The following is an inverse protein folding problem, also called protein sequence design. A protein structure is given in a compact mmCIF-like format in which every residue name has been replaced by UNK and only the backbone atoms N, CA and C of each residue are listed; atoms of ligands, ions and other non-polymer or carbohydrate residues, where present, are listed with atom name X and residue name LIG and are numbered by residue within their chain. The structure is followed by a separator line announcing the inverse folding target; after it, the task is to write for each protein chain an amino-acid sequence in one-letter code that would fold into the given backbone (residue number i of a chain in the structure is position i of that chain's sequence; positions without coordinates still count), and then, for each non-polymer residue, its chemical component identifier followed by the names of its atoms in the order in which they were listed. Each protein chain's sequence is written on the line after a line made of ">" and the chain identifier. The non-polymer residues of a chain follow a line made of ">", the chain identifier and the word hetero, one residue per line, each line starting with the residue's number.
data_IF_505037151765
#
_entry.id   IF_505037151765
#
_cell.length_a   1.000
_cell.length_b   1.000
_cell.length_c   1.000
_cell.angle_alpha   90.00
_cell.angle_beta   90.00
_cell.angle_gamma   90.00
#
_symmetry.space_group_name_H-M   'P 1'
#
loop_
_entity.id
_entity.type
_entity.pdbx_description
1 polymer ?
#
# COMPACT_ATOMS: atom_id res chain seq x y z
N UNK A 1 4.41 -34.31 -3.31
CA UNK A 1 3.11 -33.56 -3.29
C UNK A 1 4.40 -32.30 -4.23
N UNK A 2 4.22 -31.83 -5.60
CA UNK A 2 4.64 -30.97 -6.19
C UNK A 2 4.50 -29.42 -5.86
N UNK A 3 5.32 -29.10 -5.16
CA UNK A 3 6.00 -27.74 -4.61
C UNK A 3 5.78 -26.66 -5.93
N UNK A 4 4.75 -26.60 -7.11
CA UNK A 4 5.27 -25.80 -8.00
C UNK A 4 5.26 -24.34 -7.65
N UNK A 5 6.68 -23.68 -7.66
CA UNK A 5 6.49 -22.28 -7.43
C UNK A 5 5.38 -21.36 -7.97
N UNK A 6 4.44 -21.60 -7.76
CA UNK A 6 2.88 -21.01 -8.29
C UNK A 6 3.23 -19.54 -8.17
N UNK A 7 3.31 -18.42 -9.12
CA UNK A 7 3.41 -17.55 -9.05
C UNK A 7 2.24 -16.49 -8.93
N UNK A 8 1.87 -15.69 -8.08
CA UNK A 8 0.47 -14.56 -8.08
C UNK A 8 0.72 -13.58 -8.94
N UNK A 9 0.19 -13.68 -10.50
CA UNK A 9 0.44 -12.86 -11.55
C UNK A 9 -0.15 -11.41 -11.04
N UNK A 10 -1.82 -11.64 -10.90
CA UNK A 10 -2.67 -10.87 -10.33
C UNK A 10 -2.40 -9.90 -9.30
N UNK A 11 -1.90 -10.65 -8.31
CA UNK A 11 -1.24 -9.80 -7.30
C UNK A 11 -0.22 -9.31 -7.62
N UNK A 12 0.51 -9.02 -8.47
CA UNK A 12 1.69 -8.61 -9.20
C UNK A 12 1.14 -7.76 -10.14
N UNK A 13 0.17 -7.41 -10.80
CA UNK A 13 -0.21 -6.67 -11.37
C UNK A 13 -0.91 -5.88 -10.83
N UNK A 14 -2.07 -6.17 -10.13
CA UNK A 14 -2.89 -5.50 -8.52
C UNK A 14 -1.44 -4.23 -7.76
N UNK A 15 -0.66 -4.52 -7.79
CA UNK A 15 0.73 -3.99 -6.77
C UNK A 15 1.41 -2.79 -8.28
N UNK A 16 1.31 -3.05 -9.30
CA UNK A 16 1.75 -1.90 -10.31
C UNK A 16 0.38 -1.13 -10.68
N UNK A 17 -0.70 -1.36 -10.78
CA UNK A 17 -1.45 -0.68 -10.79
C UNK A 17 -1.75 0.87 -9.99
N UNK A 18 -2.30 -0.10 -8.62
CA UNK A 18 -2.54 0.85 -7.59
C UNK A 18 -0.65 1.55 -7.20
N UNK A 19 0.21 1.34 -7.54
CA UNK A 19 0.96 1.84 -7.84
C UNK A 19 0.94 3.25 -8.67
N UNK A 20 0.68 3.09 -9.76
CA UNK A 20 0.58 3.93 -10.72
C UNK A 20 -0.84 4.96 -10.54
N UNK A 21 -2.09 4.54 -9.92
CA UNK A 21 -3.16 4.85 -9.43
C UNK A 21 -2.83 6.03 -7.94
N UNK A 22 -1.16 5.99 -7.47
CA UNK A 22 -0.69 6.76 -6.39
C UNK A 22 -0.09 8.30 -7.18
N UNK A 23 -0.04 8.37 -8.36
CA UNK A 23 0.57 9.11 -9.43
C UNK A 23 -0.75 10.19 -9.71
N UNK A 24 -1.56 9.28 -9.75
CA UNK A 24 -3.05 9.89 -10.03
C UNK A 24 -3.62 10.82 -8.46
N UNK A 25 -3.44 10.41 -7.37
CA UNK A 25 -3.94 10.58 -6.24
C UNK A 25 -3.44 11.92 -6.02
N UNK A 26 -1.64 11.99 -5.97
CA UNK A 26 -0.82 13.34 -6.05
C UNK A 26 -1.12 14.17 -6.81
N UNK A 27 -1.73 13.57 -7.98
CA UNK A 27 -1.57 14.46 -9.02
C UNK A 27 -2.97 15.56 -8.91
N UNK A 28 -4.02 14.22 -8.71
CA UNK A 28 -5.16 15.39 -8.16
C UNK A 28 -5.53 16.27 -6.94
N UNK A 29 -4.26 16.19 -5.79
CA UNK A 29 -4.42 17.28 -4.46
C UNK A 29 -4.32 18.81 -4.79
N UNK A 30 -3.69 18.81 -5.53
CA UNK A 30 -3.58 21.01 -5.99
C UNK A 30 -5.22 21.24 -6.88
N UNK A 31 -6.03 20.16 -6.95
CA UNK A 31 -7.06 20.53 -7.76
C UNK A 31 -8.57 20.35 -6.96
N UNK A 32 -8.29 19.66 -5.41
CA UNK A 32 -9.38 19.35 -4.75
C UNK A 32 -9.89 20.48 -4.12
N UNK A 33 -11.10 20.68 -3.85
CA UNK A 33 -11.45 22.22 -3.32
C UNK A 33 -11.46 22.11 -1.83
N UNK A 34 -11.41 22.85 -0.77
CA UNK A 34 -11.07 22.49 0.17
C UNK A 34 -10.09 22.02 1.19
N UNK A 35 -8.98 21.59 0.87
CA UNK A 35 -7.37 21.55 0.86
C UNK A 35 -7.02 22.84 1.65
N UNK A 36 -6.60 22.55 2.77
CA UNK A 36 -5.44 23.81 3.18
C UNK A 36 -4.33 23.95 2.60
N UNK A 37 -4.24 25.23 2.09
CA UNK A 37 -2.84 25.51 0.86
C UNK A 37 -1.32 25.46 1.99
N UNK A 38 -1.44 25.15 3.51
CA UNK A 38 -0.68 24.95 4.14
C UNK A 38 -0.48 23.03 4.26
N UNK A 39 -0.94 22.57 4.00
CA UNK A 39 -0.86 21.52 3.68
C UNK A 39 -0.46 20.33 2.49
N UNK A 40 -0.64 21.30 1.65
CA UNK A 40 -0.95 21.08 -0.22
C UNK A 40 -1.38 22.27 -0.72
N UNK A 41 -0.03 22.94 -1.99
CA UNK A 41 -0.40 24.13 -2.52
C UNK A 41 -1.22 23.84 -3.17
N UNK A 42 -1.89 24.57 -3.83
CA UNK A 42 -3.75 24.57 -4.64
C UNK A 42 -3.76 25.91 -5.77
N UNK A 43 -3.97 25.41 -6.65
CA UNK A 43 -4.13 25.96 -7.85
C UNK A 43 -5.77 27.16 -7.44
N UNK A 44 -5.78 27.99 -8.24
CA UNK A 44 -7.05 29.09 -8.11
C UNK A 44 -8.52 28.17 -8.71
N UNK A 45 -8.22 27.17 -9.32
CA UNK A 45 -9.15 26.51 -10.22
C UNK A 45 -8.93 25.24 -9.48
N UNK A 46 -10.26 24.53 -9.22
CA UNK A 46 -10.62 22.97 -8.33
C UNK A 46 -11.49 22.22 -9.16
N UNK A 47 -11.92 20.96 -9.03
CA UNK A 47 -12.70 20.44 -9.77
C UNK A 47 -13.54 19.26 -8.24
N UNK A 48 -14.38 19.35 -8.74
CA UNK A 48 -15.09 18.06 -7.66
C UNK A 48 -15.29 16.65 -8.20
N UNK A 49 -14.84 16.79 -9.57
CA UNK A 49 -15.14 15.27 -10.19
C UNK A 49 -13.76 14.78 -10.14
N UNK A 50 -12.27 15.51 -10.38
CA UNK A 50 -11.42 14.96 -9.29
C UNK A 50 -11.48 14.34 -7.87
N UNK A 51 -11.96 15.60 -7.24
CA UNK A 51 -12.27 14.92 -5.92
C UNK A 51 -12.69 13.90 -5.83
N UNK A 52 -13.60 13.15 -6.28
CA UNK A 52 -14.43 11.98 -6.53
C UNK A 52 -13.11 10.79 -6.84
N UNK A 53 -12.57 11.17 -8.11
CA UNK A 53 -11.46 10.18 -8.45
C UNK A 53 -10.43 10.15 -6.94
N UNK A 54 -9.94 11.37 -6.56
CA UNK A 54 -9.07 11.21 -5.33
C UNK A 54 -9.94 10.14 -4.31
N UNK A 55 -10.83 10.41 -3.73
CA UNK A 55 -11.40 9.91 -2.56
C UNK A 55 -11.77 8.24 -3.27
N UNK A 56 -11.73 8.23 -4.00
CA UNK A 56 -12.26 6.61 -4.33
C UNK A 56 -10.87 5.91 -4.32
N UNK A 57 -9.76 6.64 -4.44
CA UNK A 57 -8.29 6.08 -4.61
C UNK A 57 -7.81 6.02 -3.63
N UNK A 58 -8.03 6.86 -2.75
CA UNK A 58 -7.47 7.06 -1.10
C UNK A 58 -8.44 6.33 -0.55
N UNK A 59 -9.42 5.80 -0.55
CA UNK A 59 -10.46 5.06 0.43
C UNK A 59 -8.83 3.69 0.72
N UNK A 60 -9.33 3.15 -0.60
CA UNK A 60 -8.49 2.15 -0.50
C UNK A 60 -7.17 1.32 -0.90
N UNK A 61 -6.75 2.16 -1.35
CA UNK A 61 -4.78 2.58 -1.96
C UNK A 61 -3.69 1.67 -1.01
N UNK A 62 -4.27 2.00 0.33
CA UNK A 62 -3.26 2.17 1.51
C UNK A 62 -3.70 0.95 2.55
N UNK A 63 -4.97 0.55 2.51
CA UNK A 63 -5.12 -0.57 2.91
C UNK A 63 -4.80 -1.81 1.86
N UNK A 64 -4.86 -2.12 0.51
CA UNK A 64 -4.36 -2.42 -0.16
C UNK A 64 -2.98 -3.06 -0.31
N UNK A 65 -2.20 -1.65 0.02
CA UNK A 65 -0.99 -2.08 -0.28
C UNK A 65 -0.25 -2.62 0.92
N UNK A 66 -0.66 -2.37 2.61
CA UNK A 66 -0.31 -3.63 3.30
C UNK A 66 -0.91 -4.97 3.43
N UNK A 67 -2.38 -5.11 2.85
CA UNK A 67 -2.92 -6.78 2.38
C UNK A 67 -1.35 -7.59 1.90
N UNK A 68 -0.98 -6.45 0.36
CA UNK A 68 -0.16 -7.38 -0.28
C UNK A 68 1.34 -7.61 0.15
N UNK A 69 1.46 -6.80 0.88
CA UNK A 69 2.98 -6.56 1.66
C UNK A 69 2.70 -7.78 2.57
N UNK A 70 1.49 -7.74 3.51
CA UNK A 70 1.32 -8.88 4.73
C UNK A 70 1.32 -10.70 3.73
N UNK A 71 0.55 -10.71 2.60
CA UNK A 71 0.40 -11.59 1.64
C UNK A 71 1.90 -12.30 1.17
N UNK A 72 2.87 -11.25 0.83
CA UNK A 72 3.82 -11.67 0.16
C UNK A 72 5.02 -11.64 1.55
N UNK A 73 4.83 -11.36 2.56
CA UNK A 73 5.86 -11.37 3.94
C UNK A 73 5.71 -12.90 3.81
N UNK A 74 4.26 -13.64 3.99
CA UNK A 74 4.09 -14.38 4.27
C UNK A 74 4.64 -15.82 3.67
N UNK A 75 4.38 -15.35 2.19
CA UNK A 75 5.04 -16.11 0.97
C UNK A 75 6.26 -16.45 1.17
N UNK A 76 6.83 -15.47 1.49
CA UNK A 76 8.65 -15.40 1.61
C UNK A 76 8.73 -16.54 2.45
N UNK A 77 8.30 -16.39 3.89
CA UNK A 77 8.83 -16.81 5.10
C UNK A 77 8.44 -18.29 4.68
N UNK A 78 7.48 -18.68 4.38
CA UNK A 78 7.01 -20.26 4.32
C UNK A 78 7.68 -20.92 3.30
N UNK A 79 8.54 -20.11 1.95
CA UNK A 79 9.61 -20.15 1.01
C UNK A 79 10.49 -20.31 1.23
N UNK A 80 10.83 -19.84 2.26
CA UNK A 80 12.49 -19.37 2.79
C UNK A 80 13.04 -19.05 4.07
N UNK A 81 12.75 -18.48 4.73
CA UNK A 81 12.87 -18.28 6.10
C UNK A 81 12.43 -16.86 6.36
N UNK A 82 12.56 -17.11 7.76
CA UNK A 82 11.94 -15.35 8.88
C UNK A 82 13.61 -14.72 8.70
N UNK A 83 14.51 -15.36 9.26
CA UNK A 83 15.87 -14.61 8.95
C UNK A 83 16.20 -13.84 7.27
N UNK A 84 15.63 -14.84 6.96
CA UNK A 84 15.89 -14.17 4.98
C UNK A 84 14.71 -13.00 4.84
N UNK A 85 13.72 -13.14 5.49
CA UNK A 85 12.21 -12.12 5.21
C UNK A 85 13.05 -11.15 5.79
N UNK A 86 13.82 -11.22 6.78
CA UNK A 86 14.49 -9.49 7.25
C UNK A 86 15.18 -8.82 7.04
N UNK A 87 16.16 -9.74 6.77
CA UNK A 87 17.41 -9.27 6.11
C UNK A 87 17.34 -8.40 4.56
N UNK A 88 16.37 -9.52 3.84
CA UNK A 88 15.48 -8.99 2.81
C UNK A 88 14.55 -7.55 2.45
N UNK A 89 13.99 -7.55 4.13
CA UNK A 89 13.65 -5.97 3.84
C UNK A 89 14.20 -5.00 4.21
N UNK A 90 15.33 -5.12 5.33
CA UNK A 90 16.31 -4.17 5.55
C UNK A 90 16.97 -3.74 4.29
N UNK A 91 17.37 -4.51 3.70
CA UNK A 91 18.00 -4.12 2.37
C UNK A 91 17.11 -3.52 1.08
N UNK A 92 16.36 -3.89 1.18
CA UNK A 92 14.89 -3.40 0.20
C UNK A 92 14.30 -2.32 0.48
N UNK A 93 13.96 -1.97 2.10
CA UNK A 93 13.08 -1.24 1.97
C UNK A 93 13.85 -0.33 3.55
N UNK A 94 14.85 -0.09 4.26
CA UNK A 94 15.47 0.28 5.09
C UNK A 94 17.02 1.16 4.30
N UNK A 95 17.46 0.57 3.32
CA UNK A 95 18.41 1.09 2.34
C UNK A 95 17.91 2.68 1.69
N UNK A 96 17.11 1.57 0.79
CA UNK A 96 15.90 3.24 0.31
C UNK A 96 15.61 4.36 0.89
N UNK A 97 14.86 3.65 2.33
CA UNK A 97 14.99 5.12 3.03
C UNK A 97 15.94 5.85 3.40
N UNK A 98 16.76 5.38 3.38
CA UNK A 98 18.46 5.98 4.14
C UNK A 98 18.79 6.76 2.81
N UNK A 99 18.70 6.13 1.78
CA UNK A 99 19.04 7.08 0.71
C UNK A 99 18.12 8.26 -0.26
N UNK A 100 16.71 8.01 0.00
CA UNK A 100 16.20 8.87 -0.66
C UNK A 100 15.38 10.00 0.90
N UNK A 101 15.57 9.52 2.15
CA UNK A 101 15.24 10.23 2.90
C UNK A 101 16.09 11.93 2.64
N UNK A 102 17.31 11.38 2.59
CA UNK A 102 18.11 12.77 2.58
C UNK A 102 17.49 13.62 1.08
N UNK A 103 17.35 12.60 -0.14
CA UNK A 103 16.96 13.20 -1.54
C UNK A 103 15.60 13.62 -1.77
N UNK A 104 14.49 13.46 -0.39
CA UNK A 104 13.55 14.03 -0.40
C UNK A 104 13.60 15.59 0.27
N UNK A 105 14.46 15.37 1.22
CA UNK A 105 14.98 17.30 1.99
C UNK A 105 15.58 18.08 1.06
N UNK A 106 16.05 17.66 0.23
CA UNK A 106 16.58 18.12 -0.58
C UNK A 106 15.56 18.90 -1.95
N UNK A 107 14.53 17.95 -2.08
CA UNK A 107 13.88 18.51 -3.33
C UNK A 107 12.50 18.96 -2.98
N UNK A 108 11.87 18.35 -1.38
CA UNK A 108 10.54 18.40 -1.64
C UNK A 108 10.35 19.81 -1.04
N UNK A 109 10.80 21.09 0.00
CA UNK A 109 11.10 21.94 0.63
C UNK A 109 11.00 22.75 -0.05
N UNK A 110 12.00 22.98 -0.89
CA UNK A 110 11.70 24.19 -2.20
C UNK A 110 10.67 24.28 -3.18
N UNK A 111 10.17 22.36 -3.96
CA UNK A 111 9.28 22.80 -4.48
C UNK A 111 8.07 23.26 -3.75
N UNK A 112 7.85 22.88 -2.69
CA UNK A 112 6.21 23.50 -2.00
C UNK A 112 6.97 24.83 -1.23
N UNK A 113 7.57 25.22 -1.59
CA UNK A 113 7.83 26.74 -1.12
C UNK A 113 7.97 27.64 -2.69
N UNK A 114 8.11 27.10 -3.84
CA UNK A 114 7.50 27.19 -5.25
C UNK A 114 6.14 26.75 -5.44
N UNK A 115 5.59 26.21 -5.09
CA UNK A 115 3.80 26.17 -5.12
C UNK A 115 3.29 27.13 -4.17
N UNK A 116 3.65 27.70 -3.26
CA UNK A 116 3.24 28.70 -2.15
C UNK A 116 3.46 30.08 -3.01
N UNK A 117 4.86 30.30 -3.44
CA UNK A 117 5.21 31.98 -3.66
C UNK A 117 5.13 31.61 -4.99
N UNK A 118 5.81 30.54 -5.81
CA UNK A 118 5.92 31.01 -7.27
C UNK A 118 7.45 31.77 -7.33
N UNK A 119 8.31 31.65 -6.20
CA UNK A 119 9.31 31.73 -6.42
C UNK A 119 10.41 30.60 -6.25
N UNK A 120 11.51 30.20 -6.84
CA UNK A 120 12.69 29.51 -6.89
C UNK A 120 13.57 29.90 -6.01
N UNK A 121 13.17 29.27 -4.67
CA UNK A 121 14.33 29.37 -3.73
C UNK A 121 15.01 27.91 -3.22
N UNK A 122 15.93 27.39 -3.55
CA UNK A 122 16.60 26.31 -3.36
C UNK A 122 16.92 26.18 -1.89
N UNK A 123 16.69 25.25 -1.14
CA UNK A 123 17.42 25.22 0.42
C UNK A 123 16.82 23.61 0.82
N UNK A 124 18.07 23.40 1.65
CA UNK A 124 17.30 21.51 2.43
C UNK A 124 16.81 22.11 3.69
N UNK A 125 15.56 21.00 3.62
CA UNK A 125 15.37 21.32 5.53
C UNK A 125 14.76 19.88 5.66
N UNK A 126 15.00 19.50 6.83
CA UNK A 126 14.72 17.83 6.89
C UNK A 126 14.07 17.98 8.39
N UNK A 127 12.44 18.06 7.24
CA UNK A 127 11.52 18.22 9.45
C UNK A 127 11.18 17.05 10.40
N UNK A 128 12.22 16.12 9.83
CA UNK A 128 12.16 15.10 10.50
C UNK A 128 11.03 13.81 10.41
N UNK A 129 10.08 14.23 9.53
CA UNK A 129 8.87 13.60 9.22
C UNK A 129 9.36 12.57 7.63
N UNK A 130 9.17 11.29 7.43
CA UNK A 130 9.45 10.47 6.17
C UNK A 130 8.51 10.95 5.19
N UNK A 131 8.30 12.01 4.98
CA UNK A 131 7.17 12.24 3.82
C UNK A 131 6.26 12.02 3.11
N UNK A 132 6.21 10.94 1.98
CA UNK A 132 5.26 9.63 1.64
C UNK A 132 6.15 8.20 1.16
N UNK A 133 7.44 8.63 1.74
CA UNK A 133 7.93 7.24 2.71
C UNK A 133 7.91 6.53 3.81
N UNK A 134 6.22 7.19 4.31
CA UNK A 134 6.12 6.62 5.81
C UNK A 134 5.32 5.05 5.39
N UNK A 135 4.79 4.45 4.13
CA UNK A 135 4.84 3.19 4.06
C UNK A 135 5.61 2.13 3.81
N UNK A 136 7.35 3.05 3.86
CA UNK A 136 8.17 1.85 3.70
C UNK A 136 8.34 1.62 5.29
N UNK A 137 8.43 3.39 6.31
CA UNK A 137 8.97 3.02 7.40
C UNK A 137 8.01 2.02 8.28
N UNK A 138 6.65 2.06 8.33
CA UNK A 138 5.60 1.12 8.47
C UNK A 138 5.87 -0.08 8.33
N UNK A 139 6.52 -0.66 7.17
CA UNK A 139 6.76 -1.44 7.39
C UNK A 139 8.36 -2.35 7.65
N UNK A 140 9.39 -1.14 8.00
CA UNK A 140 10.41 -1.49 8.78
C UNK A 140 9.49 -1.52 10.63
N UNK A 141 8.93 -0.93 10.65
CA UNK A 141 8.22 -1.40 12.04
C UNK A 141 7.92 -2.51 12.07
N UNK A 142 7.18 -3.38 11.19
CA UNK A 142 6.75 -4.01 11.68
C UNK A 142 7.80 -5.50 11.07
N UNK A 143 8.94 -5.48 10.69
CA UNK A 143 9.86 -6.10 10.98
C UNK A 143 10.42 -6.23 12.10
N UNK A 144 10.65 -4.99 12.59
CA UNK A 144 11.14 -4.83 14.03
C UNK A 144 10.17 -6.02 14.99
N UNK A 145 9.11 -5.27 14.95
CA UNK A 145 8.10 -5.73 16.12
C UNK A 145 8.09 -7.25 15.65
N UNK A 146 7.80 -7.31 14.97
CA UNK A 146 7.54 -9.11 14.54
C UNK A 146 8.84 -10.21 15.06
N UNK A 147 9.64 -9.40 15.21
CA UNK A 147 11.24 -9.95 15.34
C UNK A 147 11.28 -9.75 17.22
N UNK A 148 10.66 -9.13 17.17
CA UNK A 148 10.80 -8.63 19.22
C UNK A 148 9.97 -9.07 19.48
N UNK A 149 8.35 -9.48 19.48
CA UNK A 149 7.83 -10.40 19.65
C UNK A 149 8.51 -11.79 19.26
N UNK A 150 8.44 -12.29 18.55
CA UNK A 150 9.39 -13.14 18.47
C UNK A 150 10.58 -13.94 19.54
N UNK A 151 11.28 -12.91 19.53
CA UNK A 151 12.33 -13.08 20.85
C UNK A 151 11.67 -13.03 22.21
N UNK A 152 10.88 -12.06 22.55
CA UNK A 152 10.18 -12.10 23.88
C UNK A 152 9.29 -13.32 23.58
N UNK A 153 8.52 -13.81 23.09
CA UNK A 153 7.75 -15.17 23.00
C UNK A 153 8.45 -16.15 23.42
N UNK A 154 9.75 -16.77 22.88
CA UNK A 154 10.50 -17.43 22.60
C UNK A 154 11.05 -17.51 24.36
N UNK A 155 11.85 -16.11 24.72
CA UNK A 155 12.00 -15.95 26.16
C UNK A 155 11.16 -16.27 27.27
N UNK A 156 9.68 -15.43 27.14
CA UNK A 156 8.68 -16.21 27.85
C UNK A 156 8.81 -17.39 27.70
N UNK A 157 8.14 -18.64 27.10
CA UNK A 157 8.16 -19.28 27.04
C UNK A 157 8.62 -20.67 27.47
N UNK A 158 10.20 -20.39 27.50
CA UNK A 158 11.28 -20.57 28.24
C UNK A 158 11.16 -20.66 29.54
N UNK A 159 11.23 -19.14 30.41
CA UNK A 159 11.05 -18.66 31.18
C UNK A 159 9.95 -19.27 31.96
N UNK A 160 8.95 -19.45 31.52
CA UNK A 160 7.58 -19.71 32.11
C UNK A 160 7.70 -21.35 32.49
N UNK A 161 8.36 -22.14 31.39
CA UNK A 161 8.93 -23.63 31.59
C UNK A 161 9.85 -23.65 32.69
N UNK A 162 10.53 -23.07 33.35
CA UNK A 162 11.63 -23.05 34.30
C UNK A 162 10.98 -23.18 35.19
N UNK A 163 9.49 -22.09 35.54
CA UNK A 163 8.61 -21.66 36.34
C UNK A 163 7.71 -22.45 36.86
N UNK A 164 7.03 -22.56 36.11
CA UNK A 164 5.78 -23.21 36.36
C UNK A 164 4.93 -24.69 36.09
N UNK A 165 5.98 -25.65 35.93
CA UNK A 165 5.62 -27.32 35.89
C UNK A 165 4.26 -27.33 35.22
N UNK A 166 3.33 -28.10 35.64
CA UNK A 166 2.13 -28.33 34.75
C UNK A 166 1.31 -27.43 34.14
N UNK A 167 1.24 -26.22 35.51
CA UNK A 167 -0.09 -25.21 35.24
C UNK A 167 0.55 -24.21 34.00
N UNK A 168 1.80 -24.61 33.18
CA UNK A 168 1.98 -23.58 32.11
C UNK A 168 0.77 -24.44 30.71
N UNK A 169 0.89 -25.53 30.94
CA UNK A 169 0.51 -26.37 29.73
C UNK A 169 -0.97 -25.61 29.60
N UNK A 170 -1.78 -25.84 30.50
CA UNK A 170 -3.26 -25.18 31.17
C UNK A 170 -3.38 -24.06 30.30
N UNK A 171 -2.38 -22.95 30.75
CA UNK A 171 -2.46 -21.51 30.16
C UNK A 171 -1.88 -21.28 28.85
N UNK A 172 -1.15 -22.09 28.75
CA UNK A 172 -0.90 -21.66 26.82
C UNK A 172 -1.84 -22.53 26.13
N UNK A 173 -2.95 -23.59 26.74
CA UNK A 173 -3.44 -24.34 25.82
C UNK A 173 -4.57 -23.01 25.44
N UNK A 174 -4.81 -22.62 26.43
CA UNK A 174 -6.45 -21.33 26.49
C UNK A 174 -5.96 -20.37 25.90
N UNK A 175 -4.58 -19.42 26.28
CA UNK A 175 -4.13 -18.49 25.23
C UNK A 175 -3.76 -18.73 23.75
N UNK A 176 -3.41 -20.60 23.22
CA UNK A 176 -4.02 -20.96 21.52
C UNK A 176 -4.86 -20.78 20.99
N UNK A 177 -5.81 -21.32 22.36
CA UNK A 177 -6.99 -21.50 21.91
C UNK A 177 -7.91 -19.76 21.82
N UNK A 178 -7.55 -19.23 22.63
CA UNK A 178 -8.42 -17.68 22.44
C UNK A 178 -7.49 -16.83 21.36
N UNK A 179 -6.27 -16.70 20.67
CA UNK A 179 -5.81 -16.55 19.70
C UNK A 179 -6.58 -16.89 18.55
N UNK A 180 -6.19 -18.34 18.38
CA UNK A 180 -7.33 -19.09 17.25
C UNK A 180 -8.44 -18.37 16.75
N UNK A 181 -9.73 -18.54 18.29
CA UNK A 181 -10.78 -17.69 18.33
C UNK A 181 -10.46 -16.57 17.94
N UNK A 182 -10.09 -15.68 18.05
CA UNK A 182 -9.82 -13.81 17.73
C UNK A 182 -9.22 -13.61 16.14
N UNK A 183 -8.18 -15.03 15.71
CA UNK A 183 -7.54 -15.14 14.27
C UNK A 183 -8.87 -15.53 13.68
N UNK A 184 -9.83 -16.25 13.47
CA UNK A 184 -10.57 -17.10 12.88
C UNK A 184 -11.58 -15.38 12.95
N UNK A 185 -12.25 -14.83 14.09
CA UNK A 185 -13.49 -14.11 13.55
C UNK A 185 -12.95 -12.53 12.71
N UNK A 186 -11.36 -12.70 13.40
CA UNK A 186 -10.85 -10.92 12.13
C UNK A 186 -10.30 -11.57 11.07
N UNK A 187 -9.44 -12.51 11.15
CA UNK A 187 -8.91 -12.94 9.44
C UNK A 187 -9.25 -13.82 8.66
N UNK A 188 -10.19 -14.71 9.31
CA UNK A 188 -10.23 -16.11 8.61
C UNK A 188 -11.74 -15.96 8.04
N UNK A 189 -12.77 -14.95 8.82
CA UNK A 189 -14.38 -15.03 8.14
C UNK A 189 -14.26 -14.49 6.46
N UNK A 190 -15.17 -14.59 5.88
CA UNK A 190 -15.82 -14.81 4.22
C UNK A 190 -16.91 -13.33 4.52
N UNK A 191 -17.32 -13.23 5.52
CA UNK A 191 -17.95 -11.54 5.94
C UNK A 191 -16.68 -11.11 6.78
N UNK A 192 -16.34 -10.11 5.99
CA UNK A 192 -15.15 -9.42 7.38
C UNK A 192 -15.54 -8.23 8.20
N UNK A 193 -16.60 -8.87 9.10
CA UNK A 193 -17.38 -7.73 10.02
C UNK A 193 -16.36 -7.77 11.14
N UNK A 194 -15.53 -8.40 11.75
CA UNK A 194 -14.62 -8.21 13.06
C UNK A 194 -13.40 -8.02 12.45
N UNK A 195 -12.82 -7.76 11.20
CA UNK A 195 -11.92 -7.32 10.71
C UNK A 195 -12.16 -5.77 10.44
N UNK A 196 -13.69 -5.29 9.74
CA UNK A 196 -13.94 -3.71 9.91
C UNK A 196 -14.49 -3.16 11.19
N UNK A 197 -14.79 -3.63 12.03
CA UNK A 197 -14.53 -3.55 13.21
C UNK A 197 -13.45 -2.94 14.13
N UNK A 198 -12.91 -3.95 14.15
CA UNK A 198 -10.87 -4.17 14.25
C UNK A 198 -10.57 -2.42 14.18
N UNK A 199 -10.53 -2.56 12.36
CA UNK A 199 -9.98 -1.57 11.61
C UNK A 199 -10.58 0.22 12.61
N UNK A 200 -11.88 -0.08 12.53
CA UNK A 200 -12.58 1.28 12.71
C UNK A 200 -12.31 1.61 14.43
N UNK A 201 -12.49 0.65 15.18
CA UNK A 201 -11.75 1.03 16.59
C UNK A 201 -9.87 1.50 16.81
N UNK A 202 -9.53 0.65 16.12
CA UNK A 202 -8.39 0.72 16.28
C UNK A 202 -7.46 2.59 15.53
N UNK A 203 -8.54 2.77 14.23
CA UNK A 203 -8.39 3.75 13.59
C UNK A 203 -8.42 4.96 14.27
N UNK A 204 -10.02 5.09 15.04
CA UNK A 204 -10.53 5.92 16.33
C UNK A 204 -9.51 6.15 17.32
N UNK A 205 -9.12 5.34 17.99
CA UNK A 205 -8.37 5.24 18.87
C UNK A 205 -6.93 5.84 18.84
N UNK A 206 -6.58 5.84 17.72
CA UNK A 206 -5.05 7.11 17.13
C UNK A 206 -5.10 7.67 16.49
N UNK A 207 -6.28 8.48 16.13
CA UNK A 207 -6.78 9.57 15.93
C UNK A 207 -7.62 9.73 14.28
N UNK A 208 -7.45 8.57 13.61
CA UNK A 208 -8.42 8.46 12.54
C UNK A 208 -7.40 8.56 10.86
N UNK A 209 -6.17 8.41 10.77
CA UNK A 209 -5.18 8.51 10.31
C UNK A 209 -4.47 7.22 10.19
N UNK A 210 -4.38 6.81 9.22
CA UNK A 210 -3.74 5.43 8.85
C UNK A 210 -2.13 5.86 8.95
N UNK A 211 -1.66 6.75 8.69
CA UNK A 211 -0.59 7.24 8.12
C UNK A 211 0.18 7.78 9.70
N UNK A 212 -0.61 8.10 10.62
CA UNK A 212 0.16 8.28 11.49
C UNK A 212 0.09 6.90 12.76
N UNK A 213 -0.74 5.66 12.51
CA UNK A 213 -1.27 4.85 13.29
C UNK A 213 -0.39 3.77 12.21
N UNK A 214 0.72 2.78 13.18
CA UNK A 214 1.47 1.44 12.58
C UNK A 214 0.15 0.19 13.09
N UNK A 215 -0.48 1.21 14.27
CA UNK A 215 -1.65 -0.34 14.54
C UNK A 215 -2.55 -0.97 13.63
N UNK A 216 -3.20 0.42 13.06
CA UNK A 216 -4.08 0.12 11.96
C UNK A 216 -3.28 -0.06 10.28
N UNK A 217 -2.65 0.23 10.19
CA UNK A 217 -1.99 -0.60 8.84
C UNK A 217 -1.34 -1.88 8.96
N UNK A 218 -0.91 -2.11 10.11
CA UNK A 218 -0.69 -3.48 11.01
C UNK A 218 -1.81 -4.62 10.52
N UNK A 219 -2.95 -4.25 10.90
CA UNK A 219 -4.09 -5.25 10.70
C UNK A 219 -4.20 -5.61 9.53
N UNK A 220 -4.33 -4.47 8.71
CA UNK A 220 -4.44 -4.57 7.07
C UNK A 220 -3.25 -5.87 6.40
N UNK A 221 -1.68 -5.55 7.00
CA UNK A 221 -1.02 -6.43 7.24
C UNK A 221 -1.16 -7.85 7.34
N UNK A 222 -1.56 -8.12 8.73
CA UNK A 222 -1.99 -9.15 9.12
C UNK A 222 -2.98 -9.75 8.54
N UNK A 223 -4.37 -8.89 8.22
CA UNK A 223 -4.90 -9.86 7.21
C UNK A 223 -4.18 -10.65 6.28
N UNK A 224 -3.76 -9.84 5.13
CA UNK A 224 -2.56 -10.12 4.23
C UNK A 224 -1.97 -11.43 4.01
N UNK A 225 -1.18 -11.09 5.58
CA UNK A 225 -0.56 -12.44 6.58
C UNK A 225 -1.19 -13.55 6.32
N UNK A 226 -2.70 -13.42 7.14
CA UNK A 226 -3.23 -14.94 7.45
C UNK A 226 -4.00 -15.36 6.07
N UNK A 227 -3.99 -14.39 4.68
CA UNK A 227 -4.89 -14.64 3.94
C UNK A 227 -3.90 -15.57 2.94
N UNK A 228 -3.12 -15.43 3.19
CA UNK A 228 -1.79 -16.82 2.24
C UNK A 228 -1.85 -17.65 3.25
N UNK A 229 -2.26 -17.67 4.74
CA UNK A 229 -2.30 -19.13 4.62
C UNK A 229 -3.65 -19.86 5.06
N UNK A 230 -4.64 -18.98 4.40
CA UNK A 230 -5.88 -19.70 4.09
C UNK A 230 -6.50 -19.92 2.63
N UNK A 231 -6.28 -21.27 2.29
CA UNK A 231 -6.24 -21.03 1.36
C UNK A 231 -7.68 -21.07 0.54
N UNK A 232 -8.36 -21.37 1.64
CA UNK A 232 -10.19 -21.52 1.10
C UNK A 232 -10.82 -20.19 1.31
N UNK A 233 -10.33 -19.37 2.09
CA UNK A 233 -10.79 -18.11 1.99
C UNK A 233 -10.29 -17.06 0.72
N UNK A 234 -9.17 -17.37 -0.14
CA UNK A 234 -8.36 -17.16 -1.00
C UNK A 234 -9.03 -17.60 -1.92
N UNK A 235 -9.33 -18.89 -2.31
CA UNK A 235 -10.52 -19.16 -3.41
C UNK A 235 -11.48 -18.45 -3.38
N UNK A 236 -12.04 -18.42 -2.07
CA UNK A 236 -13.65 -17.90 -1.86
C UNK A 236 -13.43 -16.29 -2.35
N UNK A 237 -12.60 -15.47 -1.93
CA UNK A 237 -12.59 -14.24 -2.06
C UNK A 237 -12.14 -13.93 -4.31
N UNK A 238 -11.46 -14.93 -4.91
CA UNK A 238 -11.17 -14.62 -5.93
C UNK A 238 -12.71 -15.32 -6.74
N UNK A 239 -13.35 -15.98 -6.53
CA UNK A 239 -14.82 -16.79 -6.86
C UNK A 239 -15.75 -15.24 -7.01
N UNK A 240 -15.27 -14.56 -6.03
CA UNK A 240 -16.91 -13.65 -4.95
C UNK A 240 -16.61 -12.42 -5.07
N UNK A 241 -15.51 -12.37 -5.96
CA UNK A 241 -15.31 -10.59 -5.73
C UNK A 241 -15.96 -9.57 -6.37
N UNK A 242 -17.28 -10.11 -7.25
CA UNK A 242 -18.01 -9.14 -7.84
C UNK A 242 -19.19 -8.71 -6.98
N UNK A 243 -19.26 -9.49 -5.67
CA UNK A 243 -20.04 -9.43 -4.71
C UNK A 243 -19.32 -8.01 -3.54
N UNK A 244 -18.66 -8.19 -3.02
CA UNK A 244 -17.47 -6.88 -2.55
C UNK A 244 -17.06 -6.02 -3.13
N UNK A 245 -17.25 -5.97 -4.59
CA UNK A 245 -17.08 -4.89 -5.15
C UNK A 245 -18.45 -3.96 -5.28
N UNK A 246 -19.40 -4.70 -5.63
CA UNK A 246 -20.88 -4.33 -5.66
C UNK A 246 -21.05 -3.29 -4.06
N UNK A 247 -20.78 -3.74 -3.53
CA UNK A 247 -21.21 -3.18 -2.03
C UNK A 247 -20.33 -1.96 -1.65
N UNK A 248 -19.19 -2.29 -1.85
CA UNK A 248 -18.64 -1.40 -1.93
C UNK A 248 -18.26 0.17 -2.88
N UNK A 249 -19.12 0.02 -4.02
CA UNK A 249 -19.38 0.76 -4.97
C UNK A 249 -20.52 1.44 -4.47
N UNK A 250 -21.93 0.95 -4.02
CA UNK A 250 -22.50 1.01 -3.12
C UNK A 250 -22.24 1.89 -1.78
N UNK A 251 -21.58 1.55 -1.07
CA UNK A 251 -21.16 2.24 0.14
C UNK A 251 -20.03 3.28 0.04
N UNK A 252 -19.73 3.41 -1.52
CA UNK A 252 -18.96 4.60 -2.03
C UNK A 252 -19.69 5.68 -2.55
N UNK A 253 -20.75 4.96 -2.98
CA UNK A 253 -21.54 6.04 -3.03
C UNK A 253 -22.28 6.88 -1.83
N UNK A 254 -22.81 6.35 -1.28
CA UNK A 254 -23.37 6.59 -0.25
C UNK A 254 -22.46 7.93 0.97
N UNK A 255 -21.12 7.07 0.70
CA UNK A 255 -19.82 8.37 1.63
C UNK A 255 -19.67 9.34 0.54
N UNK A 256 -19.38 9.25 -0.45
CA UNK A 256 -19.34 10.73 -1.63
C UNK A 256 -20.66 11.72 -0.62
N UNK A 257 -22.08 11.12 -0.97
CA UNK A 257 -23.30 11.78 -0.93
C UNK A 257 -23.41 11.93 0.39
N UNK A 258 -22.63 11.93 1.50
CA UNK A 258 -22.20 12.63 2.68
C UNK A 258 -21.32 14.07 2.34
N UNK A 259 -20.16 13.43 2.01
CA UNK A 259 -19.11 14.65 1.80
C UNK A 259 -20.11 15.66 0.55
N UNK A 260 -21.12 15.60 -0.62
CA UNK A 260 -21.55 16.50 -0.67
C UNK A 260 -22.37 17.58 -0.18
N UNK A 261 -23.20 16.89 1.01
CA UNK A 261 -23.90 17.37 2.26
C UNK A 261 -22.72 18.32 3.19
N UNK A 262 -21.72 18.39 3.04
CA UNK A 262 -20.73 18.88 3.67
C UNK A 262 -20.72 18.11 5.42
N UNK A 263 -20.94 17.14 5.56
CA UNK A 263 -20.43 16.17 7.02
C UNK A 263 -19.41 16.00 6.47
N UNK A 264 -18.63 16.60 7.88
CA UNK A 264 -16.83 16.66 8.25
C UNK A 264 -16.38 15.21 7.88
N UNK A 265 -15.16 15.29 7.93
CA UNK A 265 -14.66 14.17 7.76
C UNK A 265 -14.04 13.67 9.53
N UNK A 266 -14.26 12.10 9.98
CA UNK A 266 -13.57 12.41 11.43
C UNK A 266 -12.30 13.01 11.98
N UNK A 267 -11.05 12.94 10.95
CA UNK A 267 -9.77 13.35 10.96
C UNK A 267 -9.60 14.84 10.98
N UNK A 268 -10.58 15.19 10.33
CA UNK A 268 -10.91 17.13 10.31
C UNK A 268 -11.11 17.64 11.40
N UNK A 269 -12.50 16.67 12.51
CA UNK A 269 -13.08 17.19 13.50
C UNK A 269 -11.80 16.64 14.78
N UNK A 270 -11.16 15.53 14.54
CA UNK A 270 -9.70 15.17 15.78
C UNK A 270 -8.89 15.98 15.76
N UNK A 271 -8.49 16.74 13.91
CA UNK A 271 -7.03 17.85 14.57
C UNK A 271 -8.05 18.94 14.97
N UNK A 272 -8.68 19.47 14.47
CA UNK A 272 -9.62 20.66 15.04
C UNK A 272 -9.69 20.92 16.75
N UNK A 273 -9.87 19.48 17.34
CA UNK A 273 -10.14 19.60 18.87
C UNK A 273 -8.88 19.81 19.46
N UNK A 274 -7.47 19.10 18.32
CA UNK A 274 -6.42 19.23 18.96
C UNK A 274 -5.54 20.43 19.03
N UNK A 275 -5.65 21.12 18.28
CA UNK A 275 -5.32 22.57 17.89
C UNK A 275 -6.18 23.14 18.55
N UNK A 276 -6.75 23.09 19.40
CA UNK A 276 -8.02 23.96 20.52
C UNK A 276 -8.89 25.00 19.62
N UNK A 277 -9.04 24.43 18.40
CA UNK A 277 -10.21 25.56 17.58
C UNK A 277 -11.71 24.77 18.09
N UNK A 278 -11.92 23.82 18.26
CA UNK A 278 -13.08 22.92 18.91
C UNK A 278 -12.58 21.85 20.17
N UNK A 279 -12.83 22.60 21.26
CA UNK A 279 -12.80 22.02 22.59
C UNK A 279 -13.20 20.89 22.92
N UNK A 280 -14.70 21.05 22.36
CA UNK A 280 -16.02 19.74 22.69
C UNK A 280 -15.94 19.34 20.93
N UNK A 281 -15.11 18.13 20.76
CA UNK A 281 -15.25 17.33 19.16
C UNK A 281 -16.97 17.67 19.12
N UNK A 282 -17.70 17.93 18.04
CA UNK A 282 -19.11 17.95 17.86
C UNK A 282 -18.80 16.18 16.62
N UNK A 283 -18.99 14.94 17.01
CA UNK A 283 -18.80 13.81 17.20
C UNK A 283 -20.54 13.39 16.46
N UNK A 284 -21.26 14.03 15.45
CA UNK A 284 -22.48 13.66 14.87
C UNK A 284 -22.44 11.72 14.63
N UNK A 285 -23.82 11.74 14.91
CA UNK A 285 -24.37 10.44 14.09
C UNK A 285 -23.67 10.30 12.82
N UNK A 286 -23.78 11.26 11.97
CA UNK A 286 -23.54 11.59 10.57
C UNK A 286 -22.03 11.32 10.04
N UNK A 287 -21.33 12.16 11.35
CA UNK A 287 -19.48 11.88 11.13
C UNK A 287 -18.82 10.84 11.41
N UNK A 288 -19.88 9.76 12.37
CA UNK A 288 -19.41 8.30 12.91
C UNK A 288 -20.02 7.57 11.40
N UNK A 289 -20.96 8.23 10.77
CA UNK A 289 -21.81 6.97 9.57
C UNK A 289 -20.86 7.30 8.40
N UNK A 290 -20.45 8.29 8.31
CA UNK A 290 -19.49 8.94 7.18
C UNK A 290 -17.76 7.81 7.53
N UNK A 291 -17.44 7.79 8.78
CA UNK A 291 -16.10 7.02 8.91
C UNK A 291 -16.52 5.68 8.68
N UNK A 292 -17.40 4.98 8.82
CA UNK A 292 -17.49 3.54 9.37
C UNK A 292 -17.98 3.55 7.34
N UNK A 293 -18.40 4.15 6.75
CA UNK A 293 -18.70 3.60 5.68
C UNK A 293 -16.98 3.93 4.81
N UNK A 294 -16.03 4.92 4.90
CA UNK A 294 -14.87 4.92 4.59
C UNK A 294 -14.36 3.85 4.85
N UNK A 295 -14.10 3.29 6.35
CA UNK A 295 -13.63 2.08 6.70
C UNK A 295 -14.16 0.74 5.96
N UNK A 296 -15.58 0.53 5.97
CA UNK A 296 -15.93 -0.62 5.16
C UNK A 296 -15.78 -0.48 3.71
N UNK A 297 -15.74 0.62 3.12
CA UNK A 297 -15.30 0.80 1.94
C UNK A 297 -13.97 0.14 1.90
N UNK A 298 -13.13 0.35 2.45
CA UNK A 298 -11.60 0.42 1.85
C UNK A 298 -11.68 -0.84 2.35
N UNK A 299 -11.67 -1.72 3.34
CA UNK A 299 -11.61 -3.04 3.60
C UNK A 299 -12.21 -4.13 2.57
N UNK A 300 -13.73 -3.37 1.92
CA UNK A 300 -14.75 -4.49 0.64
C UNK A 300 -13.65 -4.03 -0.57
N UNK A 301 -13.63 -2.58 -0.78
CA UNK A 301 -12.36 -2.71 -2.30
C UNK A 301 -11.19 -3.08 -2.39
N UNK A 302 -10.36 -3.45 -1.02
CA UNK A 302 -9.11 -4.02 -1.06
C UNK A 302 -9.11 -5.39 -1.23
N UNK A 303 -10.35 -6.42 -0.61
CA UNK A 303 -10.95 -7.15 -0.90
C UNK A 303 -11.03 -7.69 -2.47
N UNK A 304 -11.65 -7.29 -2.41
CA UNK A 304 -12.82 -7.46 -3.49
C UNK A 304 -11.59 -6.66 -4.92
N UNK A 305 -10.53 -5.94 -5.02
CA UNK A 305 -9.37 -5.69 -6.10
C UNK A 305 -9.03 -7.10 -5.87
N UNK A 306 -8.34 -7.58 -4.88
CA UNK A 306 -7.38 -9.04 -4.47
C UNK A 306 -8.17 -10.17 -5.30
N UNK A 307 -9.40 -10.37 -5.24
CA UNK A 307 -9.87 -11.14 -5.95
C UNK A 307 -9.89 -11.02 -7.43
N UNK A 308 -10.66 -9.97 -7.96
CA UNK A 308 -10.66 -9.25 -9.41
C UNK A 308 -9.40 -9.29 -9.84
N UNK A 309 -8.25 -9.27 -9.25
CA UNK A 309 -6.83 -9.34 -9.38
C UNK A 309 -6.46 -10.65 -10.05
N UNK A 310 -6.73 -11.81 -9.13
CA UNK A 310 -6.12 -13.02 -9.30
C UNK A 310 -6.86 -13.87 -10.60
N UNK A 311 -8.46 -13.42 -9.96
CA UNK A 311 -9.26 -14.20 -11.31
C UNK A 311 -9.07 -13.84 -12.98
N UNK A 312 -9.22 -12.30 -13.24
CA UNK A 312 -8.87 -11.91 -14.41
C UNK A 312 -7.69 -11.43 -14.79
N UNK A 313 -6.67 -11.45 -14.04
CA UNK A 313 -5.07 -10.76 -14.42
C UNK A 313 -3.90 -12.26 -13.95
N UNK A 314 -4.31 -12.87 -13.71
CA UNK A 314 -3.61 -14.40 -12.93
C UNK A 314 -2.74 -14.90 -13.87
N UNK A 315 -3.06 -14.74 -15.65
CA UNK A 315 -2.33 -15.01 -16.14
C UNK A 315 -0.41 -13.92 -16.55
N UNK A 316 0.40 -14.29 -17.54
CA UNK A 316 1.67 -13.96 -17.16
C UNK A 316 0.89 -12.57 -18.28
N UNK A 317 1.23 -11.42 -18.16
CA UNK A 317 1.86 -10.12 -18.68
C UNK A 317 2.55 -9.80 -18.74
N UNK A 318 3.35 -8.91 -20.26
CA UNK A 318 4.82 -8.10 -20.33
C UNK A 318 4.19 -7.26 -19.78
N UNK A 319 3.90 -6.63 -20.30
CA UNK A 319 3.38 -5.11 -19.48
C UNK A 319 2.98 -4.94 -18.52
N UNK A 320 2.10 -6.14 -17.46
CA UNK A 320 2.07 -5.52 -16.32
C UNK A 320 2.95 -5.99 -15.02
N UNK A 321 3.75 -7.27 -16.09
CA UNK A 321 5.26 -7.43 -15.42
C UNK A 321 6.09 -6.13 -14.92
N UNK A 322 5.72 -5.31 -16.43
CA UNK A 322 6.95 -3.85 -16.29
C UNK A 322 6.27 -2.86 -15.67
N UNK A 323 5.62 -2.93 -15.49
CA UNK A 323 4.76 -1.70 -14.67
C UNK A 323 4.85 -2.28 -12.79
N UNK A 324 4.66 -3.93 -12.78
CA UNK A 324 4.83 -4.02 -11.64
C UNK A 324 6.34 -4.07 -10.99
N UNK A 325 7.82 -4.33 -11.82
CA UNK A 325 8.82 -4.44 -11.56
C UNK A 325 9.03 -2.96 -11.09
N UNK A 326 8.81 -1.76 -11.79
CA UNK A 326 9.06 -0.51 -12.03
C UNK A 326 7.67 0.45 -11.01
N UNK A 327 7.53 -0.87 -10.20
CA UNK A 327 6.54 0.21 -8.74
C UNK A 327 7.15 1.03 -7.54
N UNK A 328 8.01 -0.04 -7.87
CA UNK A 328 8.74 0.89 -6.36
C UNK A 328 9.42 1.52 -6.66
N UNK A 329 10.41 1.93 -7.87
CA UNK A 329 10.84 2.83 -8.44
C UNK A 329 9.95 3.91 -8.49
N UNK A 330 8.62 4.18 -9.18
CA UNK A 330 7.68 4.65 -9.51
C UNK A 330 7.37 5.42 -8.02
N UNK A 331 7.24 4.47 -7.21
CA UNK A 331 7.03 5.11 -5.33
C UNK A 331 8.58 5.91 -4.90
N UNK A 332 9.21 6.18 -5.33
CA UNK A 332 10.87 6.56 -4.47
C UNK A 332 10.80 7.83 -5.22
N UNK A 333 9.92 7.84 -6.55
CA UNK A 333 10.51 9.02 -7.41
C UNK A 333 9.39 10.27 -7.79
N UNK A 334 8.16 9.24 -7.59
CA UNK A 334 6.74 10.01 -8.52
C UNK A 334 6.66 11.71 -7.34
N UNK A 335 6.79 11.61 -6.13
CA UNK A 335 6.22 13.02 -5.22
C UNK A 335 6.76 14.18 -5.87
N UNK A 336 8.17 13.92 -5.87
CA UNK A 336 8.93 15.33 -6.16
C UNK A 336 8.09 15.91 -7.70
N UNK A 337 8.69 14.50 -8.60
CA UNK A 337 7.94 15.15 -10.12
C UNK A 337 6.65 15.21 -10.49
N UNK A 338 5.65 14.63 -9.47
CA UNK A 338 4.07 15.25 -9.74
C UNK A 338 3.93 16.60 -8.84
N UNK A 339 4.59 17.11 -8.15
CA UNK A 339 4.22 18.30 -7.38
C UNK A 339 4.56 19.38 -7.76
N UNK A 340 6.36 19.39 -8.70
CA UNK A 340 6.89 20.07 -9.54
C UNK A 340 6.10 20.52 -10.59
N UNK A 341 6.09 19.24 -11.40
CA UNK A 341 4.42 19.51 -12.58
C UNK A 341 3.50 20.18 -12.05
N UNK A 342 2.72 19.76 -11.60
CA UNK A 342 1.50 20.47 -11.14
C UNK A 342 1.40 21.98 -10.06
N UNK A 343 2.51 22.39 -9.60
CA UNK A 343 2.59 23.58 -9.21
C UNK A 343 3.39 24.39 -10.58
N UNK A 344 4.25 23.97 -11.22
CA UNK A 344 4.63 25.02 -12.38
C UNK A 344 3.35 25.36 -13.64
N UNK A 345 2.17 24.58 -13.33
CA UNK A 345 0.65 24.81 -14.13
C UNK A 345 0.33 25.68 -13.36
N UNK A 346 0.46 26.22 -12.18
CA UNK A 346 -0.40 26.80 -11.59
C UNK A 346 -0.41 28.62 -12.37
N UNK A 347 -1.85 29.08 -12.18
CA UNK A 347 -2.10 30.51 -13.01
C UNK A 347 -2.39 29.63 -14.24
N UNK A 348 -2.21 28.75 -15.29
CA UNK A 348 -2.34 28.51 -16.34
C UNK A 348 -3.58 28.79 -16.68
N UNK A 349 -3.89 29.11 -17.76
CA UNK A 349 -5.48 29.71 -18.07
C UNK A 349 -6.21 28.40 -18.92
N UNK A 350 -5.97 27.34 -18.20
CA UNK A 350 -6.70 25.88 -18.45
C UNK A 350 -7.68 25.13 -17.38
N UNK A 351 -8.65 24.29 -17.65
CA UNK A 351 -9.30 23.78 -16.86
C UNK A 351 -8.77 22.58 -16.27
N UNK A 352 -8.88 22.72 -14.81
CA UNK A 352 -8.09 21.61 -13.85
C UNK A 352 -8.18 20.37 -14.11
N UNK A 353 -8.98 20.06 -14.80
CA UNK A 353 -9.07 18.46 -15.39
C UNK A 353 -8.14 18.14 -16.51
N UNK A 354 -7.78 19.00 -17.21
CA UNK A 354 -6.22 18.98 -18.35
C UNK A 354 -5.25 19.41 -17.55
N UNK A 355 -5.25 19.90 -16.91
CA UNK A 355 -3.91 19.82 -15.71
C UNK A 355 -3.39 18.41 -15.38
N UNK A 356 -4.63 17.77 -14.07
CA UNK A 356 -4.47 17.07 -13.68
C UNK A 356 -3.95 15.52 -15.05
N UNK A 357 -4.36 15.42 -16.09
CA UNK A 357 -4.08 14.43 -17.21
C UNK A 357 -2.96 15.03 -17.06
N UNK A 358 -2.33 15.60 -17.45
CA UNK A 358 -1.05 16.34 -18.34
C UNK A 358 0.16 15.74 -17.21
N UNK A 359 -0.19 16.45 -15.41
CA UNK A 359 0.59 15.82 -14.69
C UNK A 359 0.66 14.97 -14.52
N UNK A 360 -0.63 13.70 -14.56
CA UNK A 360 -0.30 12.53 -14.49
C UNK A 360 0.43 11.61 -15.64
N UNK A 361 0.38 12.04 -16.50
CA UNK A 361 0.49 11.01 -18.00
C UNK A 361 2.02 11.61 -18.10
N UNK A 362 2.71 12.69 -17.60
CA UNK A 362 4.12 13.35 -17.45
C UNK A 362 5.28 12.72 -16.97
N UNK A 363 4.13 12.48 -15.20
CA UNK A 363 4.73 11.57 -13.92
C UNK A 363 5.23 10.12 -14.44
N UNK A 364 3.85 9.78 -14.71
CA UNK A 364 4.04 8.36 -15.45
C UNK A 364 5.01 8.38 -16.17
N UNK A 365 4.76 9.00 -17.31
CA UNK A 365 6.07 8.83 -18.18
C UNK A 365 7.54 9.20 -17.77
N UNK A 366 7.87 9.99 -17.24
CA UNK A 366 9.02 10.20 -16.55
C UNK A 366 9.68 8.61 -15.56
N UNK A 367 8.67 8.51 -14.95
CA UNK A 367 8.82 7.18 -13.80
C UNK A 367 9.62 5.84 -14.89
N UNK A 368 8.49 5.69 -15.79
CA UNK A 368 8.55 4.64 -16.66
C UNK A 368 9.93 4.88 -17.17
N UNK A 369 10.26 5.70 -18.10
CA UNK A 369 11.20 6.36 -18.97
C UNK A 369 13.21 6.10 -18.04
N UNK A 370 12.31 6.52 -16.41
CA UNK A 370 13.76 6.72 -15.31
C UNK A 370 14.15 5.26 -15.25
N UNK A 371 12.94 4.65 -15.09
CA UNK A 371 12.74 3.11 -14.71
C UNK A 371 13.42 2.04 -15.98
N UNK A 372 12.93 2.30 -16.45
CA UNK A 372 13.70 1.62 -18.20
C UNK A 372 15.08 1.90 -18.19
N UNK A 373 15.45 2.99 -18.49
CA UNK A 373 17.09 3.19 -18.44
C UNK A 373 18.17 3.42 -17.38
N UNK A 374 17.58 3.79 -16.44
CA UNK A 374 18.32 3.95 -15.32
C UNK A 374 18.44 2.79 -13.98
N UNK A 375 17.15 2.50 -14.23
CA UNK A 375 17.26 1.10 -12.78
C UNK A 375 17.41 -0.06 -13.68
N UNK A 376 16.29 -0.39 -14.24
CA UNK A 376 16.22 -1.52 -15.11
C UNK A 376 17.26 -2.89 -15.18
N UNK A 377 18.27 -2.60 -15.70
CA UNK A 377 19.61 -2.94 -16.02
C UNK A 377 20.81 -2.59 -15.18
N UNK A 378 20.63 -1.57 -14.56
CA UNK A 378 21.87 -1.42 -13.46
C UNK A 378 21.88 -1.78 -12.09
N UNK A 379 22.54 -1.63 -11.56
CA UNK A 379 22.45 -2.06 -10.10
C UNK A 379 21.68 -1.32 -9.24
N UNK A 380 21.02 -0.22 -9.18
CA UNK A 380 19.57 0.16 -8.83
C UNK A 380 18.97 -0.62 -8.86
N UNK A 381 18.50 -1.38 -10.15
CA UNK A 381 17.66 -2.61 -10.25
C UNK A 381 17.54 -3.38 -9.31
N UNK A 382 19.26 -4.20 -8.96
CA UNK A 382 19.54 -5.41 -7.91
C UNK A 382 19.16 -5.28 -6.69
N UNK A 383 19.23 -3.61 -6.23
CA UNK A 383 18.95 -3.69 -5.13
C UNK A 383 17.51 -3.75 -4.87
N UNK A 384 16.54 -3.00 -5.92
CA UNK A 384 15.14 -2.63 -6.01
C UNK A 384 14.29 -3.96 -6.15
N UNK A 385 14.69 -4.20 -7.17
CA UNK A 385 13.99 -5.74 -7.40
C UNK A 385 14.52 -7.22 -7.29
N UNK A 386 15.74 -6.83 -6.21
CA UNK A 386 16.87 -8.54 -6.55
C UNK A 386 17.31 -8.99 -7.80
N UNK A 387 16.89 -8.63 -9.39
CA UNK A 387 17.04 -8.98 -10.05
C UNK A 387 17.83 -7.78 -11.40
N UNK A 388 18.69 -8.15 -12.13
CA UNK A 388 19.08 -7.52 -13.29
C UNK A 388 18.41 -7.61 -14.70
N UNK A 389 17.85 -6.94 -14.75
CA UNK A 389 17.39 -7.53 -16.72
C UNK A 389 18.10 -6.45 -17.37
N UNK A 390 19.64 -7.83 -17.72
CA UNK A 390 20.01 -7.74 -18.96
C UNK A 390 19.71 -7.78 -19.73
N UNK A 391 19.46 -6.87 -21.06
CA UNK A 391 19.47 -7.04 -21.90
C UNK A 391 18.93 -8.39 -22.66
N UNK A 392 17.94 -9.41 -23.06
CA UNK A 392 17.96 -9.98 -23.46
C UNK A 392 17.39 -10.25 -24.86
N UNK A 393 17.42 -10.86 -26.03
CA UNK A 393 17.41 -11.06 -27.28
C UNK A 393 15.70 -11.83 -27.09
N UNK A 394 14.77 -11.25 -27.62
CA UNK A 394 13.27 -11.60 -27.35
C UNK A 394 12.18 -12.47 -28.15
N UNK A 395 13.46 -13.72 -27.84
CA UNK A 395 13.42 -15.30 -27.88
C UNK A 395 12.34 -15.62 -26.80
N UNK A 396 12.98 -15.95 -25.96
CA UNK A 396 12.49 -17.23 -24.89
C UNK A 396 12.47 -16.96 -23.29
N UNK A 397 11.20 -16.41 -23.18
CA UNK A 397 9.94 -16.10 -22.07
C UNK A 397 9.51 -17.51 -21.61
N UNK A 398 9.75 -17.93 -20.19
CA UNK A 398 8.61 -18.65 -19.37
C UNK A 398 7.18 -18.23 -19.69
N UNK A 399 6.42 -18.71 -20.12
CA UNK A 399 4.73 -18.72 -20.19
C UNK A 399 4.47 -18.27 -18.51
N UNK A 400 4.93 -19.09 -17.58
CA UNK A 400 4.11 -19.26 -16.78
C UNK A 400 4.80 -17.92 -15.48
N UNK A 401 6.44 -17.75 -15.32
CA UNK A 401 6.67 -17.35 -14.85
C UNK A 401 7.15 -15.79 -15.07
N UNK A 402 7.58 -15.72 -16.70
CA UNK A 402 8.25 -13.99 -17.40
C UNK A 402 9.66 -14.50 -17.01
N UNK A 403 10.70 -15.58 -16.85
CA UNK A 403 12.09 -15.51 -16.71
C UNK A 403 12.57 -15.85 -17.94
N UNK A 404 13.53 -15.01 -18.22
CA UNK A 404 14.26 -14.95 -19.93
C UNK A 404 15.09 -16.59 -19.57
N UNK A 405 14.61 -17.71 -20.31
CA UNK A 405 15.32 -18.94 -20.76
C UNK A 405 16.60 -18.62 -21.17
N UNK A 406 17.53 -18.96 -20.39
CA UNK A 406 19.01 -18.72 -21.48
C UNK A 406 19.22 -20.04 -22.25
N UNK A 407 18.93 -21.40 -22.18
CA UNK A 407 18.87 -22.28 -22.69
C UNK A 407 17.38 -22.68 -23.32
N UNK A 408 17.54 -23.81 -24.16
CA UNK A 408 16.20 -24.59 -24.44
C UNK A 408 16.46 -25.70 -23.76
N UNK A 409 16.25 -25.06 -21.99
CA UNK A 409 15.73 -26.43 -21.11
C UNK A 409 14.04 -26.97 -21.60
N UNK A 410 14.14 -28.22 -20.70
CA UNK A 410 12.59 -29.02 -21.23
C UNK A 410 11.42 -28.15 -20.10
N UNK A 411 12.39 -27.63 -18.96
CA UNK A 411 11.27 -27.14 -17.33
C UNK A 411 12.25 -25.43 -17.28
N UNK A 412 10.99 -24.57 -16.96
CA UNK A 412 11.85 -23.45 -16.08
C UNK A 412 12.79 -23.47 -15.22
N UNK A 413 13.62 -23.55 -14.67
CA UNK A 413 15.01 -23.28 -13.98
C UNK A 413 14.10 -22.43 -12.54
N UNK A 414 12.88 -21.66 -12.74
CA UNK A 414 12.48 -20.62 -11.92
C UNK A 414 11.12 -20.86 -11.45
N UNK A 415 10.41 -21.79 -12.09
CA UNK A 415 9.49 -22.37 -11.69
C UNK A 415 9.06 -23.78 -11.90
N UNK A 416 9.53 -24.28 -12.34
CA UNK A 416 9.73 -25.84 -12.44
C UNK A 416 8.47 -26.12 -13.92
N UNK A 417 8.05 -25.03 -14.83
CA UNK A 417 7.19 -25.94 -15.39
C UNK A 417 7.42 -26.09 -16.69
N UNK A 418 7.13 -27.31 -17.31
CA UNK A 418 7.59 -28.22 -18.58
C UNK A 418 7.21 -26.86 -19.81
N UNK A 419 8.14 -26.20 -20.70
CA UNK A 419 8.00 -25.85 -21.69
C UNK A 419 7.73 -26.35 -23.01
N UNK A 420 6.87 -25.87 -23.33
CA UNK A 420 6.25 -26.49 -24.72
C UNK A 420 7.25 -25.67 -25.66
N UNK A 421 7.78 -26.35 -26.44
CA UNK A 421 8.36 -25.78 -27.69
C UNK A 421 7.46 -25.77 -29.18
#
# INVERSE_FOLDING_TARGET
>A
MNNSRTRYHGLDALRGTAMVLGIVLHAALPYIPGIPSSIWPSDNSSSYPIKIVFEFIHMWRMPLFFMLAGFFANLIITRKSWMFWCNNRFLRVGLPIAVFFPVMGLTLPWIWKYGQTGEFYFFYSNTGQPFHLWFLWHLLIFVLFSTLFRMLGKSFVALMRLLSGNRLEVLTSFLYKLKNVIAVIIFKSKFPIGFMLACGITNLWAGGELIINPFGSGLYFLFGFSLYKNPSLFSFIKREWKYYLLIAIFIFSLYISFDMRGVKDITEVIYQTRIGENPAPDVSLFVLARYSMETIGAVLFSIGFIGLAEDKFGSYSRFSRFISDGSYWMYLIHLPVVAFTTFFMFGWPIYPEIKFVIATSFTAGVCLVTYRYFVRATFIGLFLNGKRHRGSNFGNVCSACGTNLQNPERFCTECGIELSH
#
